data_IF_700725789624
#
_entry.id   IF_700725789624
#
_cell.length_a   1.000
_cell.length_b   1.000
_cell.length_c   1.000
_cell.angle_alpha   90.00
_cell.angle_beta   90.00
_cell.angle_gamma   90.00
#
_symmetry.space_group_name_H-M   'P 1'
#
loop_
_entity.id
_entity.type
_entity.pdbx_description
1 polymer ?
#
# COMPACT_ATOMS: atom_id res chain seq x y z
N UNK A 1 -70.72 14.29 50.02
CA UNK A 1 -70.09 12.97 49.82
C UNK A 1 -69.20 13.08 51.09
N UNK A 2 -68.85 12.51 52.06
CA UNK A 2 -67.21 12.94 52.82
C UNK A 2 -66.00 13.54 52.32
N UNK A 3 -65.57 13.95 53.31
CA UNK A 3 -64.28 13.83 54.37
C UNK A 3 -63.14 13.91 54.10
N UNK A 4 -62.49 14.80 54.49
CA UNK A 4 -61.03 14.85 55.13
C UNK A 4 -60.13 14.68 54.46
N UNK A 5 -58.45 15.12 54.41
CA UNK A 5 -58.00 16.00 55.56
C UNK A 5 -56.32 15.64 55.19
N UNK A 6 -55.66 16.03 55.27
CA UNK A 6 -54.35 16.56 55.68
C UNK A 6 -53.12 17.38 54.75
N UNK A 7 -52.60 18.13 55.14
CA UNK A 7 -51.51 18.73 55.10
C UNK A 7 -50.11 17.92 55.66
N UNK A 8 -49.49 17.40 54.94
CA UNK A 8 -48.05 17.77 55.24
C UNK A 8 -46.45 17.41 54.61
N UNK A 9 -45.80 18.32 54.29
CA UNK A 9 -44.20 18.47 54.27
C UNK A 9 -43.28 17.32 53.50
N UNK A 10 -42.40 17.79 52.69
CA UNK A 10 -41.24 17.40 52.41
C UNK A 10 -40.73 15.93 52.78
N UNK A 11 -39.96 15.71 51.63
CA UNK A 11 -38.44 15.04 51.53
C UNK A 11 -37.44 14.84 50.41
N UNK A 12 -36.81 15.45 50.80
CA UNK A 12 -35.50 15.90 50.24
C UNK A 12 -34.65 14.49 50.32
N UNK A 13 -34.77 13.53 48.79
CA UNK A 13 -33.77 12.51 48.35
C UNK A 13 -32.75 12.77 47.41
N UNK A 14 -31.46 13.24 47.81
CA UNK A 14 -30.50 13.01 46.93
C UNK A 14 -29.99 11.30 46.86
N UNK A 15 -30.47 10.72 45.87
CA UNK A 15 -29.58 9.60 45.25
C UNK A 15 -28.24 9.70 45.22
N UNK A 16 -27.38 9.79 46.16
CA UNK A 16 -25.84 9.56 45.83
C UNK A 16 -25.73 8.06 45.72
N UNK A 17 -25.76 7.39 44.67
CA UNK A 17 -25.21 6.39 44.36
C UNK A 17 -23.73 6.05 44.15
N UNK A 18 -23.29 5.39 45.22
CA UNK A 18 -21.61 5.85 45.19
C UNK A 18 -21.37 4.47 45.98
N UNK A 19 -20.15 3.45 45.81
CA UNK A 19 -19.92 1.77 45.99
C UNK A 19 -20.80 0.55 45.36
N UNK A 20 -19.87 -0.26 44.99
CA UNK A 20 -18.63 -0.33 44.80
C UNK A 20 -18.05 -0.69 43.61
N UNK A 21 -16.68 -0.73 43.67
CA UNK A 21 -15.17 -0.57 42.73
C UNK A 21 -15.47 -2.60 42.50
N UNK A 22 -16.04 -3.21 41.71
CA UNK A 22 -15.63 -4.40 41.49
C UNK A 22 -14.20 -4.52 40.73
N UNK A 23 -13.40 -4.61 41.50
CA UNK A 23 -12.12 -4.85 40.77
C UNK A 23 -12.03 -6.25 40.29
N UNK A 24 -12.22 -6.19 38.76
CA UNK A 24 -11.91 -7.06 38.13
C UNK A 24 -10.15 -7.03 37.53
N UNK A 25 -9.65 -7.42 38.06
CA UNK A 25 -8.08 -7.20 37.61
C UNK A 25 -7.78 -8.55 36.68
N UNK A 26 -7.96 -7.79 35.46
CA UNK A 26 -7.41 -8.25 33.79
C UNK A 26 -6.86 -7.14 33.52
N UNK A 27 -5.31 -7.19 33.60
CA UNK A 27 -5.00 -5.73 32.75
C UNK A 27 -5.08 -5.51 31.72
N UNK A 28 -4.89 -4.17 31.62
CA UNK A 28 -5.44 -3.42 30.38
C UNK A 28 -6.88 -3.13 29.39
N UNK A 29 -7.58 -3.39 30.28
CA UNK A 29 -9.23 -3.38 29.33
C UNK A 29 -10.10 -2.55 29.70
N UNK A 30 -9.62 -1.39 30.31
CA UNK A 30 -10.82 -0.23 31.01
C UNK A 30 -11.08 0.89 30.28
N UNK A 31 -10.65 0.29 28.94
CA UNK A 31 -10.84 1.84 27.55
C UNK A 31 -11.67 1.26 26.61
N UNK A 32 -11.35 0.00 26.74
CA UNK A 32 -12.18 -0.71 25.09
C UNK A 32 -11.03 -1.25 24.25
N UNK A 33 -10.10 -0.06 24.12
CA UNK A 33 -8.91 -0.33 23.19
C UNK A 33 -8.04 -1.25 23.20
N UNK A 34 -7.29 -1.81 22.30
CA UNK A 34 -6.59 -3.28 22.33
C UNK A 34 -5.65 -2.62 21.24
N UNK A 35 -3.97 -3.51 21.22
CA UNK A 35 -3.30 -3.21 21.03
C UNK A 35 -3.12 -4.53 19.71
N UNK A 36 -2.79 -4.37 18.61
CA UNK A 36 -2.75 -5.50 17.49
C UNK A 36 -1.01 -5.12 16.78
N UNK A 37 -0.85 -6.01 15.97
CA UNK A 37 0.54 -6.28 15.33
C UNK A 37 0.47 -6.61 13.78
N UNK A 38 0.65 -5.95 12.66
CA UNK A 38 0.41 -7.08 11.89
C UNK A 38 1.71 -6.94 11.26
N UNK A 39 2.04 -7.61 10.20
CA UNK A 39 3.54 -7.90 9.34
C UNK A 39 2.98 -8.57 7.62
N UNK A 40 3.35 -7.24 7.05
CA UNK A 40 3.22 -7.52 5.54
C UNK A 40 4.43 -7.72 4.78
N UNK A 41 4.09 -7.90 3.68
CA UNK A 41 5.36 -8.27 2.47
C UNK A 41 5.08 -8.48 1.27
N UNK A 42 5.75 -7.68 0.27
CA UNK A 42 5.24 -7.99 -1.30
C UNK A 42 5.53 -9.41 -1.41
N UNK A 43 4.97 -9.77 -3.16
CA UNK A 43 5.58 -11.21 -3.15
C UNK A 43 6.74 -11.36 -3.76
N UNK A 44 7.74 -12.43 -3.61
CA UNK A 44 8.72 -12.88 -4.16
C UNK A 44 8.95 -12.50 -5.70
N UNK A 45 9.80 -11.84 -6.40
CA UNK A 45 9.97 -11.34 -7.55
C UNK A 45 9.21 -12.16 -8.73
N UNK A 46 8.90 -11.66 -9.98
CA UNK A 46 8.52 -11.96 -10.84
C UNK A 46 10.00 -13.16 -11.34
N UNK A 47 9.77 -14.98 -11.36
CA UNK A 47 10.03 -15.62 -11.65
C UNK A 47 9.83 -15.90 -13.55
N UNK A 48 10.35 -15.81 -14.58
CA UNK A 48 10.08 -16.19 -15.68
C UNK A 48 10.44 -18.02 -15.99
N UNK A 49 10.08 -18.26 -16.87
CA UNK A 49 10.45 -19.66 -16.68
C UNK A 49 11.66 -19.57 -18.04
N UNK A 50 11.56 -18.52 -18.48
CA UNK A 50 13.01 -18.09 -19.75
C UNK A 50 13.88 -18.03 -18.95
N UNK A 51 14.78 -19.22 -19.76
CA UNK A 51 16.56 -19.09 -19.56
C UNK A 51 17.28 -19.79 -18.75
N UNK A 52 18.48 -20.53 -19.98
CA UNK A 52 19.49 -20.84 -18.76
C UNK A 52 20.27 -20.07 -17.75
N UNK A 53 20.14 -18.37 -17.86
CA UNK A 53 21.29 -17.20 -17.09
C UNK A 53 19.62 -17.33 -15.82
N UNK A 54 20.82 -17.54 -14.55
CA UNK A 54 20.12 -17.62 -13.35
C UNK A 54 19.32 -15.92 -13.42
N UNK A 55 19.48 -14.66 -13.69
CA UNK A 55 19.59 -13.64 -13.56
C UNK A 55 17.98 -13.34 -14.45
N UNK A 56 18.34 -13.59 -15.94
CA UNK A 56 17.39 -12.98 -16.70
C UNK A 56 16.02 -12.95 -16.72
N UNK A 57 15.91 -14.03 -15.73
CA UNK A 57 14.53 -14.14 -15.76
C UNK A 57 13.91 -13.54 -14.50
N UNK A 58 14.77 -12.71 -13.92
CA UNK A 58 14.38 -11.82 -12.64
C UNK A 58 13.36 -10.54 -12.96
N UNK A 59 12.39 -9.93 -12.41
CA UNK A 59 11.66 -8.95 -12.74
C UNK A 59 10.93 -8.49 -11.55
N UNK A 60 10.04 -7.29 -11.73
CA UNK A 60 10.14 -6.24 -10.74
C UNK A 60 10.84 -6.05 -9.13
N UNK A 61 10.69 -6.40 -8.39
CA UNK A 61 10.93 -5.49 -7.07
C UNK A 61 12.78 -6.10 -7.04
N UNK A 62 13.01 -7.10 -7.40
CA UNK A 62 14.72 -7.96 -7.65
C UNK A 62 15.63 -6.85 -8.89
N UNK A 63 15.18 -6.41 -9.26
CA UNK A 63 15.87 -5.18 -10.66
C UNK A 63 15.82 -3.75 -10.01
N UNK A 64 14.91 -3.07 -9.13
CA UNK A 64 15.30 -2.55 -8.69
C UNK A 64 15.98 -1.92 -7.91
N UNK A 65 16.77 -1.04 -8.26
CA UNK A 65 18.19 -0.17 -7.31
C UNK A 65 17.91 1.01 -7.25
N UNK A 66 18.18 1.72 -6.29
CA UNK A 66 18.78 3.22 -6.16
C UNK A 66 17.18 3.62 -5.73
N UNK A 67 16.32 2.90 -5.19
CA UNK A 67 15.13 3.41 -4.51
C UNK A 67 14.63 3.05 -3.36
N UNK A 68 13.77 3.33 -2.84
CA UNK A 68 12.91 2.73 -1.04
C UNK A 68 11.76 1.94 -1.67
N UNK A 69 11.36 0.65 -1.11
CA UNK A 69 10.25 0.41 -0.69
C UNK A 69 9.29 0.75 0.42
N UNK A 70 8.24 1.72 -0.07
CA UNK A 70 7.75 2.66 1.09
C UNK A 70 5.96 1.28 1.26
N UNK A 71 5.97 1.45 2.53
CA UNK A 71 4.37 1.01 2.94
C UNK A 71 4.00 1.41 3.41
N UNK A 72 2.44 1.37 3.33
CA UNK A 72 1.52 1.50 4.21
C UNK A 72 0.61 0.75 4.34
N UNK A 73 -0.05 1.39 5.51
CA UNK A 73 -1.21 0.73 6.09
C UNK A 73 -2.17 1.91 6.78
N UNK A 74 -3.16 1.96 5.80
CA UNK A 74 -4.48 2.51 6.62
C UNK A 74 -5.64 1.72 7.13
N UNK A 75 -6.06 1.87 8.21
CA UNK A 75 -6.95 0.82 8.95
C UNK A 75 -8.42 2.26 8.87
N UNK A 76 -9.61 1.63 8.22
CA UNK A 76 -10.50 1.98 7.88
C UNK A 76 -11.93 1.45 8.73
N UNK A 77 -12.72 2.25 9.68
CA UNK A 77 -14.34 2.00 10.18
C UNK A 77 -14.80 1.28 9.17
N UNK A 78 -15.16 0.28 9.68
CA UNK A 78 -16.53 -1.05 8.88
C UNK A 78 -18.12 0.03 9.09
N UNK A 79 -18.71 1.32 8.78
CA UNK A 79 -19.27 1.78 8.57
C UNK A 79 -20.10 2.01 7.28
N UNK A 80 -21.41 2.47 7.27
CA UNK A 80 -21.63 2.84 5.34
C UNK A 80 -21.02 4.19 5.26
N UNK A 81 -20.31 4.58 5.98
CA UNK A 81 -19.09 5.29 5.15
C UNK A 81 -17.69 5.83 6.23
N UNK A 82 -16.84 4.86 5.50
CA UNK A 82 -15.61 4.62 6.55
C UNK A 82 -14.90 6.11 6.52
N UNK A 83 -14.07 5.66 7.41
CA UNK A 83 -13.32 7.04 8.33
C UNK A 83 -12.17 6.20 8.68
N UNK A 84 -11.13 7.21 8.25
CA UNK A 84 -9.54 6.88 8.13
C UNK A 84 -9.77 6.64 9.82
N UNK A 85 -9.39 5.70 10.60
CA UNK A 85 -8.76 5.31 12.46
C UNK A 85 -7.62 5.24 12.68
N UNK A 86 -6.21 4.85 11.45
CA UNK A 86 -5.12 4.70 11.69
C UNK A 86 -4.57 5.20 10.20
N UNK A 87 -3.49 5.73 10.23
CA UNK A 87 -2.63 5.46 8.77
C UNK A 87 -0.84 5.47 9.63
N UNK A 88 -0.10 4.61 8.79
CA UNK A 88 1.16 4.89 9.05
C UNK A 88 1.95 3.89 8.29
N UNK A 89 3.09 4.42 8.11
CA UNK A 89 4.42 4.28 7.02
C UNK A 89 5.37 3.22 7.74
N UNK A 90 6.12 2.56 6.91
CA UNK A 90 7.55 2.02 7.51
C UNK A 90 8.27 1.47 5.92
N UNK A 91 9.41 2.35 5.86
CA UNK A 91 10.52 1.92 4.75
C UNK A 91 11.26 0.87 4.86
N UNK A 92 11.63 0.38 3.92
CA UNK A 92 12.21 -0.74 3.57
C UNK A 92 13.61 -0.14 2.45
N UNK A 93 15.25 -0.57 2.75
CA UNK A 93 15.80 -0.10 2.01
C UNK A 93 17.06 -1.52 1.78
N UNK A 94 16.61 -1.82 0.27
CA UNK A 94 17.05 -2.83 0.09
C UNK A 94 16.34 -4.01 0.21
N UNK A 95 16.87 -5.28 -0.49
CA UNK A 95 16.57 -6.38 -0.35
C UNK A 95 14.30 -6.78 -0.49
N UNK A 96 14.00 -5.84 -0.90
CA UNK A 96 12.66 -5.75 -1.36
C UNK A 96 12.03 -6.94 -1.26
N UNK A 97 12.37 -8.16 -2.13
CA UNK A 97 11.95 -9.38 -2.39
C UNK A 97 11.71 -10.26 -1.11
N UNK A 98 12.79 -10.19 0.15
CA UNK A 98 12.84 -10.81 0.77
C UNK A 98 12.21 -9.86 2.84
N UNK A 99 12.58 -8.45 2.43
CA UNK A 99 11.90 -7.78 3.97
C UNK A 99 10.80 -7.69 3.97
N UNK A 100 9.73 -7.86 4.75
CA UNK A 100 8.57 -7.45 5.26
C UNK A 100 9.07 -5.77 5.99
N UNK A 101 7.34 -5.62 6.50
CA UNK A 101 7.48 -4.34 7.78
C UNK A 101 6.15 -5.20 8.71
N UNK A 102 6.60 -4.54 9.55
CA UNK A 102 5.42 -4.73 10.74
C UNK A 102 4.78 -3.37 11.61
N UNK A 103 3.47 -3.01 11.42
CA UNK A 103 2.87 -2.58 12.33
C UNK A 103 1.95 -2.79 13.17
N UNK A 104 1.92 -2.00 14.18
CA UNK A 104 1.59 -2.23 15.73
C UNK A 104 1.00 -0.77 15.97
N UNK A 105 -0.10 -0.79 16.47
CA UNK A 105 -1.10 0.20 17.12
C UNK A 105 -2.04 -0.24 18.21
N UNK A 106 -2.67 1.01 18.52
CA UNK A 106 -3.92 0.45 19.25
C UNK A 106 -5.02 1.20 18.88
N UNK A 107 -6.13 0.51 19.07
CA UNK A 107 -7.10 0.55 18.47
C UNK A 107 -8.31 0.35 19.21
N UNK A 108 -9.93 0.71 19.03
CA UNK A 108 -10.97 0.39 19.95
C UNK A 108 -10.96 -1.12 19.08
N UNK A 109 -11.55 -2.39 19.89
CA UNK A 109 -11.91 -3.45 19.33
C UNK A 109 -13.08 -3.28 19.00
N UNK A 110 -12.89 -3.29 17.54
CA UNK A 110 -13.82 -3.25 16.88
C UNK A 110 -13.46 -4.10 15.70
N UNK A 111 -14.59 -4.10 14.38
CA UNK A 111 -13.84 -4.69 12.99
C UNK A 111 -13.91 -3.42 11.67
N UNK A 112 -12.63 -3.36 11.46
CA UNK A 112 -12.09 -2.62 10.85
C UNK A 112 -11.53 -3.03 8.72
N UNK A 113 -11.42 -2.24 8.02
CA UNK A 113 -11.17 -2.67 6.93
C UNK A 113 -9.70 -2.22 7.15
N UNK A 114 -8.53 -3.44 6.86
CA UNK A 114 -7.10 -2.53 6.78
C UNK A 114 -6.65 -3.19 5.49
N UNK A 115 -6.51 -1.65 4.69
CA UNK A 115 -6.02 -1.41 3.34
C UNK A 115 -4.25 -1.30 3.71
N UNK A 116 -3.81 -2.07 2.76
CA UNK A 116 -2.24 -2.04 2.15
C UNK A 116 -2.04 -1.44 1.01
N UNK A 117 -0.77 -0.34 0.86
CA UNK A 117 -0.48 -0.05 -0.62
C UNK A 117 1.72 -0.63 0.20
N UNK A 118 1.89 -0.69 -1.07
CA UNK A 118 3.67 -0.98 -1.08
C UNK A 118 3.88 -0.61 -2.78
N UNK A 119 4.58 0.71 -2.83
CA UNK A 119 5.37 1.52 -3.83
C UNK A 119 6.93 2.00 -3.66
N UNK A 120 7.84 1.72 -4.61
CA UNK A 120 8.75 2.53 -4.63
C UNK A 120 8.89 3.75 -4.71
N UNK A 121 9.51 4.42 -3.87
CA UNK A 121 10.01 6.13 -3.64
C UNK A 121 11.62 6.18 -3.48
N UNK A 122 11.91 7.50 -2.89
CA UNK A 122 13.53 7.85 -3.31
C UNK A 122 14.14 7.17 -2.56
N UNK A 123 15.81 6.95 -2.65
CA UNK A 123 16.24 6.03 -1.91
C UNK A 123 16.17 7.09 -0.29
N UNK A 124 15.99 7.95 -0.34
CA UNK A 124 16.17 9.24 0.70
C UNK A 124 15.22 9.28 1.28
N UNK A 125 14.37 8.66 1.46
CA UNK A 125 12.80 8.34 2.10
C UNK A 125 13.16 7.58 3.47
N UNK A 126 12.96 8.61 4.31
CA UNK A 126 12.47 7.38 5.88
C UNK A 126 11.38 7.52 6.44
N UNK A 127 11.06 6.75 7.05
CA UNK A 127 9.30 6.88 7.98
C UNK A 127 8.64 8.47 8.17
N UNK A 128 9.57 9.44 8.79
CA UNK A 128 9.59 10.72 8.74
C UNK A 128 8.96 11.17 7.73
N UNK A 129 9.57 10.86 6.76
CA UNK A 129 9.08 11.58 5.20
C UNK A 129 8.34 10.97 4.42
N UNK A 130 7.81 9.65 4.72
CA UNK A 130 7.28 8.45 3.98
C UNK A 130 5.92 9.35 3.42
N UNK A 131 5.42 10.13 4.38
CA UNK A 131 4.01 11.25 3.80
C UNK A 131 4.16 12.16 2.37
N UNK A 132 5.14 12.49 2.48
CA UNK A 132 5.33 13.44 1.13
C UNK A 132 6.01 12.78 0.08
N UNK A 133 6.51 11.11 -0.01
CA UNK A 133 7.41 10.60 -0.92
C UNK A 133 7.26 10.35 -2.04
N UNK A 134 5.77 10.71 -2.49
CA UNK A 134 4.84 9.77 -3.70
C UNK A 134 5.98 10.60 -5.12
N UNK A 135 6.47 9.11 -5.73
CA UNK A 135 7.39 9.27 -6.59
C UNK A 135 6.35 8.81 -7.94
N UNK A 136 6.04 7.80 -8.02
CA UNK A 136 5.08 7.23 -9.18
C UNK A 136 3.61 7.54 -8.84
N UNK A 137 2.85 7.30 -7.65
CA UNK A 137 1.40 7.17 -7.30
C UNK A 137 1.25 8.39 -6.21
N UNK A 138 0.50 9.03 -6.52
CA UNK A 138 -0.35 10.10 -5.20
C UNK A 138 -1.07 8.74 -4.57
N UNK A 139 -0.63 8.76 -3.06
CA UNK A 139 -1.54 8.16 -2.20
C UNK A 139 -1.71 8.83 -0.76
N UNK A 140 -1.51 9.72 -0.87
CA UNK A 140 -2.72 10.70 0.59
C UNK A 140 -3.52 12.16 -0.50
N UNK A 141 -3.39 11.94 -1.95
CA UNK A 141 -4.46 12.80 -2.47
C UNK A 141 -3.57 14.12 -2.04
N UNK A 142 -2.47 14.90 -1.57
CA UNK A 142 -1.36 16.04 -1.37
C UNK A 142 -1.65 16.76 -0.16
N UNK A 143 -2.32 15.34 0.38
CA UNK A 143 -2.90 16.12 2.02
C UNK A 143 -1.82 15.83 3.09
N UNK A 144 -1.91 16.70 4.19
CA UNK A 144 -0.11 16.93 4.44
C UNK A 144 -1.43 15.82 6.50
N UNK A 145 -0.40 15.37 6.91
CA UNK A 145 -0.89 14.65 8.62
C UNK A 145 -1.90 15.03 8.83
N UNK A 146 -1.52 16.32 8.82
CA UNK A 146 -2.49 17.50 9.87
C UNK A 146 -4.35 17.70 8.87
N UNK A 147 -4.01 17.74 7.74
CA UNK A 147 -5.31 17.58 6.89
C UNK A 147 -5.73 16.58 6.86
N UNK A 148 -5.08 15.28 6.75
CA UNK A 148 -5.79 13.81 6.73
C UNK A 148 -6.46 13.82 8.50
N UNK A 149 -5.84 14.17 9.37
CA UNK A 149 -6.51 14.48 11.20
C UNK A 149 -7.93 15.37 10.86
N UNK A 150 -7.45 16.07 10.65
CA UNK A 150 -8.73 17.33 10.48
C UNK A 150 -10.12 16.92 9.31
N UNK A 151 -9.63 16.03 8.67
CA UNK A 151 -10.95 16.13 7.37
C UNK A 151 -11.04 14.14 7.31
N UNK A 152 -10.41 13.43 7.76
CA UNK A 152 -10.95 12.03 8.18
C UNK A 152 -12.37 11.37 7.68
N UNK A 153 -13.42 12.08 7.52
CA UNK A 153 -14.39 11.98 6.80
C UNK A 153 -14.32 12.23 4.98
N UNK A 154 -13.48 12.87 4.52
CA UNK A 154 -13.49 13.53 3.02
C UNK A 154 -11.91 12.91 2.44
N UNK A 155 -11.03 12.50 3.44
CA UNK A 155 -10.08 11.78 2.93
C UNK A 155 -9.57 10.71 2.21
N UNK A 156 -9.46 10.58 0.92
CA UNK A 156 -9.70 9.34 0.04
C UNK A 156 -8.48 8.67 0.03
N UNK A 157 -7.18 8.73 0.47
CA UNK A 157 -5.87 8.26 1.32
C UNK A 157 -6.20 6.86 -0.05
N UNK A 158 -5.52 6.04 0.39
CA UNK A 158 -5.55 4.49 -0.68
C UNK A 158 -6.87 4.06 -1.49
N UNK A 159 -7.85 4.85 -1.04
CA UNK A 159 -8.83 4.41 -1.70
C UNK A 159 -8.99 5.43 -2.95
N UNK A 160 -8.38 6.24 -3.35
CA UNK A 160 -8.20 7.52 -4.51
C UNK A 160 -6.84 7.17 -5.05
N UNK A 161 -6.25 6.49 -5.20
CA UNK A 161 -4.33 6.39 -5.34
C UNK A 161 -4.57 6.91 -7.23
N UNK A 162 -3.45 7.74 -7.64
CA UNK A 162 -3.47 8.22 -8.87
C UNK A 162 -2.23 8.29 -9.23
N UNK A 163 -2.16 7.73 -10.14
CA UNK A 163 -0.60 7.54 -11.23
C UNK A 163 -0.17 9.18 -11.13
N UNK A 164 1.49 9.28 -10.87
CA UNK A 164 2.14 10.78 -11.71
C UNK A 164 2.19 10.30 -12.93
N UNK A 165 1.79 11.09 -14.21
CA UNK A 165 2.55 10.50 -15.44
C UNK A 165 3.47 10.90 -15.73
N UNK A 166 4.30 11.95 -15.02
CA UNK A 166 5.03 12.96 -15.54
C UNK A 166 6.67 11.92 -14.62
N UNK A 167 6.22 11.33 -13.87
CA UNK A 167 7.25 10.12 -13.52
C UNK A 167 6.87 8.33 -13.76
N UNK A 168 5.97 8.45 -14.80
CA UNK A 168 5.55 7.12 -14.94
C UNK A 168 5.69 6.43 -16.41
N UNK A 169 7.31 5.79 -16.10
CA UNK A 169 7.61 5.04 -17.40
C UNK A 169 7.17 3.72 -17.21
N UNK A 170 6.67 3.27 -18.63
CA UNK A 170 5.98 1.94 -18.35
C UNK A 170 6.64 1.03 -18.62
N UNK A 171 7.92 1.07 -18.83
CA UNK A 171 9.06 -0.02 -18.56
C UNK A 171 10.30 -0.11 -17.60
N UNK A 172 9.53 0.61 -16.39
CA UNK A 172 10.43 1.39 -15.35
C UNK A 172 10.14 -0.08 -13.91
N UNK A 173 10.94 -0.93 -13.53
CA UNK A 173 10.54 -1.63 -12.96
C UNK A 173 10.22 -1.63 -11.32
N UNK A 174 10.79 0.08 -11.30
CA UNK A 174 10.48 0.97 -9.84
C UNK A 174 9.01 1.29 -9.87
N UNK A 175 8.13 1.14 -10.86
CA UNK A 175 6.85 1.82 -10.96
C UNK A 175 6.06 0.80 -10.59
N UNK A 176 6.64 -0.31 -10.46
CA UNK A 176 5.45 -1.81 -9.62
C UNK A 176 4.76 -1.46 -8.15
N UNK A 177 4.09 -1.98 -7.93
CA UNK A 177 3.07 -1.38 -6.33
C UNK A 177 2.57 -2.54 -6.29
N UNK A 178 1.85 -2.23 -4.91
CA UNK A 178 1.35 -3.66 -4.27
C UNK A 178 0.40 -3.01 -3.73
N UNK A 179 -1.08 -4.04 -3.27
CA UNK A 179 -1.86 -3.96 -2.18
C UNK A 179 -2.27 -4.94 -1.71
N UNK A 180 -3.45 -4.84 -0.44
CA UNK A 180 -4.17 -5.63 -0.56
C UNK A 180 -5.17 -5.09 0.39
N UNK A 181 -6.50 -5.66 0.63
CA UNK A 181 -7.52 -5.40 1.83
C UNK A 181 -7.46 -6.54 2.44
N UNK A 182 -8.02 -6.67 3.71
CA UNK A 182 -8.63 -7.73 4.88
C UNK A 182 -9.21 -6.54 6.02
N UNK A 183 -9.97 -7.64 6.16
CA UNK A 183 -11.13 -7.56 7.05
C UNK A 183 -11.07 -7.88 8.18
N UNK A 184 -10.74 -7.32 9.49
CA UNK A 184 -9.98 -7.63 10.56
C UNK A 184 -11.24 -7.51 11.95
N UNK A 185 -11.69 -8.52 12.81
CA UNK A 185 -12.40 -7.97 14.26
C UNK A 185 -11.34 -8.13 15.10
N UNK A 186 -11.06 -6.59 15.50
CA UNK A 186 -9.80 -6.83 16.73
C UNK A 186 -10.90 -7.26 18.07
N UNK A 187 -12.06 -7.28 18.35
CA UNK A 187 -12.54 -8.07 19.26
C UNK A 187 -12.45 -9.29 19.57
N UNK A 188 -12.06 -10.01 18.74
CA UNK A 188 -11.14 -11.72 18.33
C UNK A 188 -9.69 -11.76 18.06
N UNK A 189 -9.16 -10.99 17.14
CA UNK A 189 -8.00 -11.13 16.77
C UNK A 189 -7.04 -9.99 17.74
N UNK A 190 -7.02 -10.00 18.93
CA UNK A 190 -6.17 -9.70 20.09
C UNK A 190 -4.48 -9.71 19.99
N UNK A 191 -3.98 -9.12 19.91
CA UNK A 191 -2.32 -8.60 19.98
C UNK A 191 -1.66 -8.98 18.44
N UNK A 192 -2.22 -9.97 17.94
CA UNK A 192 -1.05 -10.30 16.57
C UNK A 192 -2.34 -10.92 15.67
N UNK A 193 -2.06 -10.51 14.23
CA UNK A 193 -2.43 -10.58 13.06
C UNK A 193 -2.01 -11.42 12.11
N UNK A 194 -2.53 -12.68 11.24
CA UNK A 194 -1.99 -13.32 10.30
C UNK A 194 -1.01 -12.18 9.49
N UNK A 195 -0.12 -12.67 9.19
CA UNK A 195 0.85 -11.86 7.82
C UNK A 195 -0.03 -11.81 6.72
N UNK A 196 0.37 -10.56 5.87
CA UNK A 196 -0.24 -10.05 4.68
C UNK A 196 0.28 -10.02 3.72
N UNK A 197 0.23 -10.87 2.31
CA UNK A 197 1.58 -10.80 1.22
C UNK A 197 0.49 -10.17 0.40
N UNK A 198 1.15 -8.73 -0.26
CA UNK A 198 0.28 -7.99 -0.84
C UNK A 198 0.30 -8.67 -2.42
N UNK A 199 -0.47 -8.04 -3.13
CA UNK A 199 -0.26 -8.70 -4.90
C UNK A 199 -0.29 -6.92 -5.46
N UNK A 200 -0.29 -7.38 -6.97
CA UNK A 200 -0.08 -6.49 -7.81
C UNK A 200 -1.38 -5.65 -8.11
N UNK A 201 -1.37 -4.45 -8.57
CA UNK A 201 -2.92 -3.91 -8.61
C UNK A 201 -2.93 -3.73 -10.32
N UNK A 202 -1.78 -3.76 -10.91
CA UNK A 202 -1.39 -3.50 -12.33
C UNK A 202 -0.40 -4.36 -12.93
N UNK A 203 -1.43 -4.61 -14.24
CA UNK A 203 -0.95 -5.74 -14.87
C UNK A 203 0.62 -5.25 -15.55
N UNK A 204 1.54 -6.21 -15.95
CA UNK A 204 2.62 -6.09 -16.22
C UNK A 204 2.92 -6.84 -17.53
N UNK A 205 3.23 -6.27 -18.78
CA UNK A 205 3.84 -6.84 -19.68
C UNK A 205 5.19 -7.03 -19.67
N UNK A 206 6.61 -8.31 -19.72
CA UNK A 206 7.69 -8.04 -19.94
C UNK A 206 7.57 -9.12 -21.29
N UNK A 207 8.40 -8.48 -21.66
CA UNK A 207 9.12 -9.16 -22.86
C UNK A 207 10.85 -9.69 -23.17
N UNK A 208 11.29 -10.78 -23.36
CA UNK A 208 12.27 -11.59 -22.76
C UNK A 208 12.91 -11.92 -24.14
N UNK A 209 13.83 -12.01 -24.77
CA UNK A 209 14.65 -12.31 -25.70
C UNK A 209 15.49 -13.58 -24.97
N UNK A 210 15.02 -14.64 -25.68
CA UNK A 210 16.04 -15.98 -24.76
C UNK A 210 17.18 -16.63 -25.79
N UNK A 211 17.08 -15.69 -26.95
CA UNK A 211 17.82 -16.57 -28.05
C UNK A 211 18.51 -15.49 -29.29
N UNK A 212 19.43 -15.38 -29.89
CA UNK A 212 19.58 -14.91 -30.89
C UNK A 212 18.81 -15.93 -32.10
N UNK A 213 18.14 -14.88 -33.03
CA UNK A 213 17.91 -15.85 -34.39
C UNK A 213 18.64 -16.28 -35.28
N UNK A 214 19.41 -17.35 -34.93
CA UNK A 214 20.58 -18.48 -35.92
C UNK A 214 20.13 -17.56 -37.57
N UNK A 215 21.83 -17.43 -38.02
CA UNK A 215 21.92 -16.93 -39.08
C UNK A 215 21.68 -15.49 -39.52
N UNK A 216 20.56 -14.95 -38.65
CA UNK A 216 20.14 -13.47 -38.88
C UNK A 216 20.33 -12.24 -38.50
N UNK A 217 20.86 -12.39 -36.89
CA UNK A 217 21.30 -11.41 -35.94
C UNK A 217 22.75 -12.22 -35.30
N UNK A 218 23.71 -11.18 -35.41
CA UNK A 218 25.00 -11.59 -34.18
C UNK A 218 24.24 -11.14 -32.98
N UNK A 219 23.34 -10.40 -32.58
CA UNK A 219 23.40 -9.85 -31.57
C UNK A 219 21.88 -10.04 -31.10
N UNK A 220 21.49 -10.39 -29.74
CA UNK A 220 20.40 -10.40 -28.83
C UNK A 220 19.17 -9.09 -29.29
N UNK A 221 18.48 -9.26 -28.99
CA UNK A 221 17.55 -7.96 -29.43
C UNK A 221 17.60 -7.52 -28.00
N UNK A 222 18.16 -5.81 -28.13
CA UNK A 222 18.54 -4.97 -26.94
C UNK A 222 17.02 -4.33 -26.62
N UNK A 223 16.21 -3.84 -27.13
CA UNK A 223 15.13 -3.47 -27.03
C UNK A 223 13.43 -3.75 -27.71
N UNK A 224 12.30 -3.81 -27.28
CA UNK A 224 11.33 -4.14 -27.82
C UNK A 224 10.60 -2.49 -27.49
N UNK A 225 9.91 -2.05 -28.60
CA UNK A 225 8.98 -0.60 -28.35
C UNK A 225 7.43 -1.82 -28.47
N UNK A 226 6.78 -0.76 -27.80
CA UNK A 226 5.65 -1.59 -27.70
C UNK A 226 4.45 -0.24 -28.30
N UNK A 227 3.81 0.08 -29.17
CA UNK A 227 2.90 1.01 -30.29
C UNK A 227 1.83 0.44 -29.93
N UNK A 228 1.45 1.56 -29.03
CA UNK A 228 0.05 1.57 -29.09
C UNK A 228 -0.60 1.88 -29.90
N UNK A 229 -1.79 1.10 -30.75
CA UNK A 229 -2.67 1.93 -32.05
C UNK A 229 -4.09 2.10 -31.94
N UNK A 230 -4.65 3.04 -31.95
CA UNK A 230 -6.01 4.02 -31.81
C UNK A 230 -5.84 5.10 -31.90
N UNK A 231 -6.83 6.18 -31.78
CA UNK A 231 -7.17 7.51 -31.65
C UNK A 231 -7.21 8.12 -30.78
N UNK A 232 -7.60 6.66 -29.64
CA UNK A 232 -7.62 7.57 -27.87
C UNK A 232 -7.39 6.27 -26.91
N UNK A 233 -6.10 5.96 -27.28
CA UNK A 233 -6.08 4.65 -26.10
C UNK A 233 -5.63 5.52 -24.69
N UNK A 234 -6.59 4.93 -24.16
CA UNK A 234 -6.38 5.35 -22.64
C UNK A 234 -6.01 4.10 -21.35
N UNK A 235 -5.26 4.14 -20.64
CA UNK A 235 -5.07 3.18 -19.74
C UNK A 235 -5.41 3.61 -18.17
N UNK A 236 -5.78 2.76 -17.22
CA UNK A 236 -6.45 2.43 -15.84
C UNK A 236 -5.17 4.15 -15.34
N UNK A 237 -5.58 5.18 -14.74
CA UNK A 237 -4.99 6.12 -13.78
C UNK A 237 -4.82 6.52 -12.10
N UNK A 238 -5.95 5.13 -12.21
CA UNK A 238 -5.75 5.14 -10.53
C UNK A 238 -6.49 3.98 -9.92
N UNK A 239 -6.42 3.94 -8.91
CA UNK A 239 -6.75 2.51 -7.93
C UNK A 239 -7.33 2.73 -6.38
N UNK A 240 -8.44 2.08 -6.48
CA UNK A 240 -8.94 1.86 -5.06
C UNK A 240 -8.57 0.89 -4.47
N UNK A 241 -7.60 0.79 -3.61
CA UNK A 241 -7.03 -0.49 -2.67
C UNK A 241 -8.45 -1.17 -1.93
N UNK A 242 -9.16 -0.12 -0.80
CA UNK A 242 -10.24 -0.49 -0.34
C UNK A 242 -11.03 -1.85 -1.06
N UNK A 243 -11.29 -1.33 -2.45
CA UNK A 243 -12.23 -2.03 -2.86
C UNK A 243 -11.57 -3.04 -4.51
N UNK A 244 -10.48 -2.84 -4.23
CA UNK A 244 -9.29 -3.21 -5.19
C UNK A 244 -9.98 -3.23 -6.68
N UNK A 245 -10.47 -2.12 -7.00
CA UNK A 245 -10.83 -1.72 -8.50
C UNK A 245 -9.49 -0.35 -8.76
N UNK A 246 -10.01 -0.40 -10.49
CA UNK A 246 -9.44 0.95 -10.83
C UNK A 246 -10.54 1.79 -10.77
N UNK A 247 -9.63 3.14 -10.42
CA UNK A 247 -11.11 4.07 -10.44
C UNK A 247 -11.01 4.87 -11.84
N UNK A 248 -12.17 5.45 -12.10
CA UNK A 248 -12.28 6.46 -13.50
C UNK A 248 -11.69 7.15 -14.01
N UNK A 249 -10.27 7.56 -13.54
CA UNK A 249 -8.88 7.95 -13.78
C UNK A 249 -8.77 7.28 -14.85
N UNK A 250 -8.08 8.11 -15.78
CA UNK A 250 -7.75 7.72 -17.22
C UNK A 250 -6.24 8.52 -17.56
N UNK A 251 -5.14 7.78 -18.28
CA UNK A 251 -3.86 8.44 -18.63
C UNK A 251 -4.23 8.44 -20.13
N UNK A 252 -3.34 8.91 -20.72
CA UNK A 252 -3.26 8.79 -22.24
C UNK A 252 -1.82 8.53 -22.35
N UNK A 253 -1.83 7.17 -23.40
CA UNK A 253 -0.40 6.44 -23.19
C UNK A 253 0.68 8.01 -24.13
N UNK A 254 0.07 8.66 -24.75
CA UNK A 254 0.77 9.36 -24.91
C UNK A 254 1.35 10.24 -24.43
N UNK A 255 0.80 10.94 -22.83
CA UNK A 255 1.75 11.85 -21.75
C UNK A 255 2.65 10.74 -21.20
N UNK A 256 2.72 9.61 -20.89
CA UNK A 256 3.93 8.82 -20.21
C UNK A 256 5.35 8.77 -20.83
N UNK A 257 6.36 9.14 -19.34
CA UNK A 257 7.57 8.69 -19.97
C UNK A 257 7.91 7.73 -20.85
N UNK A 258 8.44 7.05 -21.75
CA UNK A 258 9.23 6.33 -22.92
C UNK A 258 8.07 5.29 -22.79
N UNK A 259 7.80 4.76 -24.05
CA UNK A 259 7.03 3.92 -24.66
C UNK A 259 7.75 2.51 -24.93
N UNK A 260 8.95 2.39 -24.89
CA UNK A 260 9.66 1.77 -25.40
C UNK A 260 9.81 0.93 -24.08
N UNK A 261 10.64 -0.85 -23.83
CA UNK A 261 10.81 -1.42 -22.65
C UNK A 261 11.99 -1.47 -22.59
N UNK A 262 12.74 -0.58 -21.35
CA UNK A 262 13.99 -0.58 -21.34
C UNK A 262 14.62 -1.99 -20.83
N UNK A 263 16.12 -1.89 -21.38
CA UNK A 263 17.04 -2.92 -20.98
C UNK A 263 17.38 -3.52 -20.20
N UNK A 264 16.93 -4.75 -19.93
CA UNK A 264 17.09 -5.97 -19.15
C UNK A 264 18.51 -5.56 -18.70
N UNK A 265 19.65 -5.63 -17.33
CA UNK A 265 20.75 -5.24 -17.39
C UNK A 265 21.14 -6.09 -17.32
N UNK A 266 21.82 -5.88 -18.78
CA UNK A 266 23.02 -6.55 -19.71
C UNK A 266 24.52 -5.61 -18.55
N UNK A 267 24.66 -6.80 -17.62
CA UNK A 267 26.10 -6.52 -17.13
C UNK A 267 27.10 -6.64 -18.72
N UNK A 268 27.75 -5.36 -18.97
CA UNK A 268 28.49 -5.26 -19.79
C UNK A 268 29.45 -6.02 -19.45
N UNK A 269 30.07 -7.16 -19.42
CA UNK A 269 31.46 -7.61 -19.22
C UNK A 269 32.30 -7.07 -19.98
N UNK A 270 32.56 -5.53 -19.90
CA UNK A 270 33.92 -5.00 -20.51
C UNK A 270 35.51 -6.33 -20.33
N UNK A 271 34.84 -7.38 -21.25
CA UNK A 271 35.76 -8.16 -21.04
C UNK A 271 37.16 -7.74 -22.47
N UNK A 272 38.33 -7.77 -22.03
CA UNK A 272 39.14 -7.64 -23.18
C UNK A 272 39.71 -6.15 -23.77
N UNK A 273 40.59 -4.99 -22.70
CA UNK A 273 41.50 -4.46 -23.62
C UNK A 273 42.71 -5.43 -23.98
N UNK A 274 42.58 -5.37 -25.40
CA UNK A 274 43.79 -6.07 -25.99
C UNK A 274 45.17 -4.96 -26.56
N UNK A 275 45.65 -4.97 -25.56
CA UNK A 275 46.89 -3.81 -26.10
C UNK A 275 47.41 -4.22 -27.08
N UNK A 276 47.97 -4.03 -28.27
CA UNK A 276 48.86 -4.52 -29.13
C UNK A 276 50.25 -4.31 -29.22
#
# INVERSE_FOLDING_TARGET
MNKNAVWLLAFVCAFLFSCSSDDFDAGNQKDGMVDFTISTSIPQGIKTYATSDPNSGNGGATNVKDHALRYILEVWTKEDSPRLAYRDYQIVKGDFANEGVTFSARLLALEYYFVFWADFVATSTTDANAASADLYYKTNNGETVDEIKANSRSYSGLTAIEIIPENYGVSNDARDAFYAMKVFNLRTHKNAIESVTLTRPFGKYRLVATDAPEDYLTEKPVKALITYTGASVTLPGGFDALHGEVTDRVINVTSLQHNDVTQEDVTIINALSFCV
#
